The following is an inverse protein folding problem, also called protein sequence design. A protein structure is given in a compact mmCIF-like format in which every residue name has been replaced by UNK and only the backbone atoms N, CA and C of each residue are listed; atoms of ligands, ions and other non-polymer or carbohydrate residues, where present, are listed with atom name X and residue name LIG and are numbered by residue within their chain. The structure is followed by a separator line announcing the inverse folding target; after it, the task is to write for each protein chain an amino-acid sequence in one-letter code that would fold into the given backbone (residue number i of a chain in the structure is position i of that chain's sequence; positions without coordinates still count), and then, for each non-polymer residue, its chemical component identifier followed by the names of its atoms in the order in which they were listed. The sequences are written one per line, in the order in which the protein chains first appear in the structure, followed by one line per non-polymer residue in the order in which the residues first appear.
data_IF_585780208404
#
_entry.id   IF_585780208404
#
_cell.length_a   1.000
_cell.length_b   1.000
_cell.length_c   1.000
_cell.angle_alpha   90.00
_cell.angle_beta   90.00
_cell.angle_gamma   90.00
#
_symmetry.space_group_name_H-M   'P 1'
#
loop_
_entity.id
_entity.type
_entity.pdbx_description
1 polymer ?
#
# COMPACT_ATOMS: atom_id res chain seq x y z
N UNK A 1 32.34 -11.48 1.35
CA UNK A 1 30.67 -11.56 1.89
C UNK A 1 29.70 -10.77 0.90
N UNK A 2 28.79 -11.00 0.47
CA UNK A 2 28.15 -10.46 -0.64
C UNK A 2 27.67 -9.51 -0.05
N UNK A 3 27.81 -8.15 -1.07
CA UNK A 3 27.06 -6.69 -0.17
C UNK A 3 25.92 -6.23 -0.44
N UNK A 4 24.93 -6.38 0.84
CA UNK A 4 23.61 -6.52 0.78
C UNK A 4 22.93 -5.63 -0.70
N UNK A 5 23.71 -4.59 -0.88
CA UNK A 5 22.77 -3.18 -1.76
C UNK A 5 23.70 -3.61 -3.04
N UNK A 6 24.80 -5.12 -3.57
CA UNK A 6 24.76 -5.30 -5.13
C UNK A 6 23.87 -6.25 -5.32
N UNK A 7 22.51 -5.80 -5.91
CA UNK A 7 22.22 -5.90 -6.50
C UNK A 7 22.45 -6.96 -7.54
N UNK A 8 22.68 -6.79 -8.83
CA UNK A 8 23.35 -7.45 -9.95
C UNK A 8 24.35 -8.15 -9.54
N UNK A 9 25.60 -8.22 -8.57
CA UNK A 9 26.50 -9.28 -7.98
C UNK A 9 27.50 -8.61 -9.17
N UNK A 10 27.92 -7.41 -9.71
CA UNK A 10 29.11 -7.19 -9.92
C UNK A 10 30.11 -6.44 -9.15
N UNK A 11 29.82 -6.33 -7.59
CA UNK A 11 30.55 -6.68 -6.84
C UNK A 11 31.08 -4.59 -6.68
N UNK A 12 30.26 -4.21 -7.33
CA UNK A 12 30.29 -2.42 -6.94
C UNK A 12 29.15 -2.21 -6.46
N UNK A 13 28.67 -1.06 -6.01
CA UNK A 13 27.30 -0.72 -5.91
C UNK A 13 27.05 0.88 -6.14
N UNK A 14 26.25 0.94 -7.57
CA UNK A 14 26.00 1.60 -8.10
C UNK A 14 25.07 2.55 -7.75
N UNK A 15 24.83 3.82 -9.08
CA UNK A 15 24.08 4.88 -8.18
C UNK A 15 22.81 4.56 -8.14
N UNK A 16 21.77 3.65 -9.22
CA UNK A 16 20.83 3.13 -9.26
C UNK A 16 20.33 1.97 -7.71
N UNK A 17 21.31 1.59 -7.91
CA UNK A 17 21.52 0.38 -6.41
C UNK A 17 21.47 1.24 -5.26
N UNK A 18 22.37 1.97 -4.63
CA UNK A 18 21.97 3.25 -4.13
C UNK A 18 21.19 3.90 -3.75
N UNK A 19 20.30 4.40 -4.73
CA UNK A 19 18.79 4.91 -5.11
C UNK A 19 17.87 3.87 -4.14
N UNK A 20 17.88 2.53 -4.54
CA UNK A 20 16.87 1.83 -4.34
C UNK A 20 17.14 0.90 -2.65
N UNK A 21 18.87 1.36 -1.93
CA UNK A 21 18.93 0.77 -0.73
C UNK A 21 18.38 2.55 0.10
N UNK A 22 18.51 3.34 -0.62
CA UNK A 22 17.48 4.65 0.42
C UNK A 22 16.68 4.37 0.41
N UNK A 23 15.68 3.91 -0.95
CA UNK A 23 14.03 3.59 -0.43
C UNK A 23 14.01 3.24 0.35
N UNK A 24 14.60 1.55 0.43
CA UNK A 24 14.18 1.04 1.00
C UNK A 24 14.68 0.90 2.60
N UNK A 25 15.25 2.16 3.12
CA UNK A 25 15.70 2.32 4.25
C UNK A 25 14.94 3.94 4.60
N UNK A 26 13.58 4.26 3.81
CA UNK A 26 12.73 5.43 3.93
C UNK A 26 12.18 4.91 4.71
N UNK A 27 11.65 5.62 6.55
CA UNK A 27 10.88 4.90 6.66
C UNK A 27 9.47 5.96 7.16
N UNK A 28 9.76 7.02 6.33
CA UNK A 28 8.61 8.37 6.50
C UNK A 28 8.41 8.40 5.44
N UNK A 29 6.94 8.87 5.33
CA UNK A 29 6.78 10.10 3.65
C UNK A 29 7.68 11.60 3.94
N UNK A 30 7.32 12.10 4.47
CA UNK A 30 8.26 13.46 4.95
C UNK A 30 9.82 13.14 4.69
N UNK A 31 10.78 11.82 4.63
CA UNK A 31 11.95 11.96 4.60
C UNK A 31 12.02 11.12 2.79
N UNK A 32 10.87 10.38 2.73
CA UNK A 32 10.57 10.18 1.05
C UNK A 32 10.37 11.27 0.22
N UNK A 33 9.66 12.26 0.59
CA UNK A 33 9.45 13.59 0.06
C UNK A 33 10.59 14.65 -0.12
N UNK A 34 11.41 14.62 0.78
CA UNK A 34 12.34 14.91 1.19
C UNK A 34 13.55 14.57 0.14
N UNK A 35 13.62 13.20 -0.16
CA UNK A 35 14.99 12.56 -0.66
C UNK A 35 14.23 13.10 -2.38
N UNK A 36 13.36 12.48 -2.51
CA UNK A 36 12.83 11.86 -3.73
C UNK A 36 11.93 13.10 -4.45
N UNK A 37 11.29 13.68 -3.88
CA UNK A 37 10.65 14.85 -4.16
C UNK A 37 8.66 14.22 -4.46
N UNK A 38 8.71 12.98 -3.85
CA UNK A 38 7.05 12.26 -3.93
C UNK A 38 6.85 11.44 -2.68
N UNK A 39 5.86 11.14 -2.18
CA UNK A 39 5.86 10.18 -0.97
C UNK A 39 5.83 8.96 -1.30
N UNK A 40 6.19 8.32 -2.30
CA UNK A 40 5.98 6.84 -2.63
C UNK A 40 5.11 6.29 -2.52
N UNK A 41 5.24 4.60 -1.73
CA UNK A 41 4.64 3.77 -0.87
C UNK A 41 3.74 4.79 -0.20
N UNK A 42 4.01 5.95 0.69
CA UNK A 42 3.38 6.33 1.70
C UNK A 42 2.39 7.06 1.09
N UNK A 43 2.14 7.51 -0.04
CA UNK A 43 1.20 8.91 -0.33
C UNK A 43 -0.42 8.00 -0.52
N UNK A 44 -0.87 7.06 -0.16
CA UNK A 44 -2.26 6.65 -0.15
C UNK A 44 -2.81 7.51 0.99
N UNK A 45 -3.16 8.11 0.62
CA UNK A 45 -4.16 9.51 1.46
C UNK A 45 -5.44 8.76 1.94
N UNK A 46 -5.38 8.40 3.03
CA UNK A 46 -6.24 7.97 4.08
C UNK A 46 -8.35 8.02 3.37
N UNK A 47 -8.43 7.65 1.91
CA UNK A 47 -9.44 7.05 0.95
C UNK A 47 -9.04 5.58 0.68
N UNK A 48 -8.01 4.84 1.24
CA UNK A 48 -8.30 3.78 1.31
C UNK A 48 -8.01 2.95 2.67
N UNK A 49 -9.09 3.46 3.64
CA UNK A 49 -9.29 3.22 5.30
C UNK A 49 -10.40 1.54 4.74
N UNK A 50 -11.29 1.52 3.93
CA UNK A 50 -12.05 0.96 3.02
C UNK A 50 -11.19 -0.12 2.46
N UNK A 51 -10.73 -0.13 1.48
CA UNK A 51 -10.20 -0.61 0.51
C UNK A 51 -8.58 -1.14 1.03
N UNK A 52 -7.84 -0.97 2.34
CA UNK A 52 -7.31 -1.90 3.41
C UNK A 52 -7.54 -2.54 4.17
N UNK A 53 -8.99 -2.33 4.40
CA UNK A 53 -9.96 -3.54 5.46
C UNK A 53 -10.34 -4.07 5.04
N UNK A 54 -11.22 -3.67 3.48
CA UNK A 54 -11.79 -5.11 2.17
C UNK A 54 -10.52 -5.73 2.25
N UNK A 55 -8.93 -5.29 1.66
CA UNK A 55 -8.08 -6.29 1.49
C UNK A 55 -7.72 -6.99 2.60
N UNK A 56 -7.65 -6.31 3.63
CA UNK A 56 -7.02 -7.25 5.13
C UNK A 56 -8.21 -8.46 5.07
N UNK A 57 -9.64 -7.98 5.25
CA UNK A 57 -10.55 -8.99 5.44
C UNK A 57 -10.96 -10.01 4.31
N UNK A 58 -9.92 -10.22 3.28
CA UNK A 58 -10.04 -10.86 1.84
C UNK A 58 -10.94 -10.31 0.84
N UNK A 59 -11.23 -9.15 0.77
CA UNK A 59 -12.20 -9.14 -0.17
C UNK A 59 -11.90 -8.25 -1.51
N UNK A 60 -12.18 -7.98 -2.61
CA UNK A 60 -12.12 -7.52 -3.77
C UNK A 60 -13.07 -5.99 -3.90
N UNK A 61 -12.48 -5.05 -3.58
CA UNK A 61 -12.61 -3.89 -3.53
C UNK A 61 -13.92 -3.76 -5.24
N UNK A 62 -13.44 -3.59 -6.48
CA UNK A 62 -13.69 -3.64 -7.36
C UNK A 62 -15.01 -4.69 -7.41
N UNK A 63 -15.59 -6.01 -6.80
CA UNK A 63 -16.08 -6.65 -6.94
C UNK A 63 -16.99 -6.24 -6.01
N UNK A 64 -16.95 -5.41 -4.79
CA UNK A 64 -18.26 -5.00 -3.87
C UNK A 64 -18.67 -3.44 -4.43
N UNK A 65 -17.99 -2.78 -5.15
CA UNK A 65 -18.38 -1.77 -6.30
C UNK A 65 -19.22 -2.22 -7.00
N UNK A 66 -19.01 -3.45 -7.70
CA UNK A 66 -20.06 -4.08 -8.94
C UNK A 66 -21.43 -4.76 -8.11
N UNK A 67 -21.40 -4.71 -6.89
CA UNK A 67 -22.81 -5.23 -6.14
C UNK A 67 -23.73 -4.10 -5.88
N UNK A 68 -24.70 -5.13 -5.36
CA UNK A 68 -25.56 -4.00 -4.80
C UNK A 68 -24.95 -3.79 -3.45
N UNK A 69 -26.09 -2.68 -3.27
CA UNK A 69 -25.96 -1.97 -1.83
C UNK A 69 -26.10 -2.96 -0.54
N UNK A 70 -27.43 -3.99 -0.39
CA UNK A 70 -27.57 -5.32 0.19
C UNK A 70 -26.80 -6.45 0.09
N UNK A 71 -26.18 -6.84 -0.77
CA UNK A 71 -25.18 -7.49 -0.99
C UNK A 71 -23.76 -7.25 -0.70
N UNK A 72 -23.22 -6.03 -0.98
CA UNK A 72 -22.16 -5.15 -0.66
C UNK A 72 -22.04 -5.54 0.66
N UNK A 73 -23.18 -5.01 1.70
CA UNK A 73 -23.39 -4.79 3.14
C UNK A 73 -23.29 -6.38 3.57
N UNK A 74 -23.46 -7.22 3.28
CA UNK A 74 -23.79 -8.79 3.75
C UNK A 74 -22.28 -9.25 3.52
N UNK A 75 -21.62 -9.04 2.46
CA UNK A 75 -19.80 -9.32 2.12
C UNK A 75 -19.17 -8.48 3.44
N UNK A 76 -19.55 -7.54 3.62
CA UNK A 76 -18.69 -6.80 4.39
C UNK A 76 -19.31 -7.29 6.54
N UNK A 77 -20.45 -7.63 6.28
CA UNK A 77 -20.70 -8.46 7.93
C UNK A 77 -19.99 -9.90 7.25
N UNK A 78 -19.59 -10.37 6.90
CA UNK A 78 -19.02 -11.79 6.71
C UNK A 78 -17.80 -11.59 6.79
N UNK A 79 -17.25 -10.63 6.06
CA UNK A 79 -15.92 -10.38 6.27
C UNK A 79 -15.69 -9.90 7.47
N UNK A 80 -16.45 -9.00 8.68
CA UNK A 80 -16.21 -8.91 10.09
C UNK A 80 -16.23 -7.14 9.75
N UNK A 81 -16.26 -7.00 8.78
CA UNK A 81 -16.49 -5.46 8.64
C UNK A 81 -17.85 -4.69 8.82
N UNK A 82 -18.15 -3.10 9.41
CA UNK A 82 -19.40 -3.03 9.68
C UNK A 82 -19.65 -2.01 8.43
N UNK A 83 -20.84 -2.37 7.62
CA UNK A 83 -21.07 -1.36 6.29
C UNK A 83 -21.55 -0.25 7.07
N UNK A 84 -21.86 -0.37 8.47
CA UNK A 84 -22.36 1.01 8.99
C UNK A 84 -21.28 2.58 9.04
N UNK A 85 -19.57 1.43 9.03
CA UNK A 85 -18.21 2.13 9.49
C UNK A 85 -17.97 3.12 7.97
N UNK A 86 -18.81 2.57 6.99
CA UNK A 86 -18.24 3.09 5.57
C UNK A 86 -19.32 3.81 4.73
N UNK A 87 -19.63 5.27 4.70
CA UNK A 87 -20.45 5.89 3.82
C UNK A 87 -20.56 5.70 2.27
N UNK A 88 -21.09 4.71 2.12
CA UNK A 88 -20.94 4.54 0.30
C UNK A 88 -21.90 5.38 -0.22
N UNK A 89 -21.70 6.45 -0.69
CA UNK A 89 -22.61 7.94 -1.67
C UNK A 89 -22.66 7.23 -3.41
#
# INVERSE_FOLDING_TARGET
MRDWMDFDGDGEVDSCERMFAEEMLCTSKEEHEALFGDAGDFDDDMEDDFEIDAMAAGLDVDELELMDPDERAEALEEAGLDPDDYDFY
#
